data_IF_153464279303
#
_entry.id   IF_153464279303
#
_cell.length_a   1.000
_cell.length_b   1.000
_cell.length_c   1.000
_cell.angle_alpha   90.00
_cell.angle_beta   90.00
_cell.angle_gamma   90.00
#
_symmetry.space_group_name_H-M   'P 1'
#
loop_
_entity.id
_entity.type
_entity.pdbx_description
1 polymer ?
#
# COMPACT_ATOMS: atom_id res chain seq x y z
N UNK A 1 -19.02 10.02 -9.72
CA UNK A 1 -19.62 8.77 -10.54
C UNK A 1 -18.77 7.87 -10.19
N UNK A 2 -18.70 6.11 -10.39
CA UNK A 2 -17.94 5.41 -9.70
C UNK A 2 -16.84 5.29 -10.97
N UNK A 3 -15.52 5.59 -10.45
CA UNK A 3 -14.69 5.94 -11.15
C UNK A 3 -14.30 3.83 -11.88
N UNK A 4 -14.87 3.34 -12.52
CA UNK A 4 -15.06 2.25 -13.19
C UNK A 4 -13.52 1.81 -13.26
N UNK A 5 -13.13 2.55 -14.72
CA UNK A 5 -11.86 2.21 -15.56
C UNK A 5 -10.83 2.31 -14.48
N UNK A 6 -9.87 3.25 -13.83
CA UNK A 6 -8.68 2.91 -12.98
C UNK A 6 -9.29 1.54 -12.18
N UNK A 7 -10.17 0.90 -11.05
CA UNK A 7 -10.46 -0.17 -11.00
C UNK A 7 -10.32 -1.36 -11.63
N UNK A 8 -11.11 -1.07 -13.01
CA UNK A 8 -10.53 -2.21 -14.10
C UNK A 8 -9.11 -1.96 -14.27
N UNK A 9 -8.57 -1.42 -14.35
CA UNK A 9 -7.26 -1.04 -14.90
C UNK A 9 -6.23 -1.91 -13.68
N UNK A 10 -6.37 -1.83 -12.26
CA UNK A 10 -5.80 -2.47 -11.26
C UNK A 10 -5.76 -3.72 -11.51
N UNK A 11 -7.14 -4.16 -11.44
CA UNK A 11 -7.61 -5.84 -11.47
C UNK A 11 -6.55 -6.50 -12.85
N UNK A 12 -6.55 -6.10 -14.07
CA UNK A 12 -6.35 -6.45 -15.09
C UNK A 12 -4.76 -6.35 -14.94
N UNK A 13 -3.99 -5.01 -14.11
CA UNK A 13 -2.54 -5.34 -13.86
C UNK A 13 -2.43 -6.78 -12.87
N UNK A 14 -3.19 -6.80 -11.33
CA UNK A 14 -2.92 -7.85 -10.48
C UNK A 14 -2.88 -9.53 -11.88
N UNK A 15 -3.94 -9.51 -12.67
CA UNK A 15 -4.21 -10.46 -13.19
C UNK A 15 -3.24 -10.74 -14.23
N UNK A 16 -2.88 -9.68 -15.57
CA UNK A 16 -1.63 -9.60 -16.33
C UNK A 16 -0.08 -10.35 -15.68
N UNK A 17 0.35 -9.45 -14.07
CA UNK A 17 1.64 -9.66 -13.49
C UNK A 17 1.35 -11.39 -13.14
N UNK A 18 0.53 -11.58 -12.48
CA UNK A 18 0.01 -12.80 -12.24
C UNK A 18 0.68 -13.73 -13.41
N UNK A 19 -0.44 -13.99 -14.19
CA UNK A 19 -0.12 -14.52 -15.72
C UNK A 19 2.01 -14.82 -15.64
N UNK A 20 2.45 -13.75 -15.80
CA UNK A 20 3.36 -13.16 -16.47
C UNK A 20 4.40 -13.76 -15.33
N UNK A 21 4.09 -13.72 -14.32
CA UNK A 21 5.38 -14.08 -12.92
C UNK A 21 4.72 -15.54 -12.37
N UNK A 22 3.70 -16.08 -12.79
CA UNK A 22 2.71 -17.37 -12.44
C UNK A 22 2.64 -17.33 -10.51
N UNK A 23 3.00 -16.63 -10.02
CA UNK A 23 2.89 -16.31 -8.22
C UNK A 23 2.40 -14.90 -8.04
N UNK A 24 1.01 -15.11 -7.13
CA UNK A 24 0.07 -13.87 -6.42
C UNK A 24 1.18 -13.15 -5.06
N UNK A 25 2.61 -13.78 -4.99
CA UNK A 25 3.81 -12.92 -3.65
C UNK A 25 4.36 -12.24 -4.98
N UNK A 26 4.61 -12.01 -6.09
CA UNK A 26 4.90 -11.55 -7.03
C UNK A 26 4.84 -9.63 -6.68
N UNK A 27 6.15 -8.94 -6.70
CA UNK A 27 5.59 -7.58 -5.96
C UNK A 27 4.36 -7.09 -6.40
N UNK A 28 4.61 -7.19 -7.79
CA UNK A 28 3.59 -6.46 -8.90
C UNK A 28 2.21 -7.13 -8.73
N UNK A 29 1.99 -8.09 -8.49
CA UNK A 29 0.53 -9.13 -7.98
C UNK A 29 0.26 -8.46 -6.96
N UNK A 30 0.49 -8.99 -5.97
CA UNK A 30 0.48 -8.47 -4.95
C UNK A 30 0.05 -6.92 -4.59
N UNK A 31 0.90 -6.15 -4.75
CA UNK A 31 0.66 -4.65 -5.02
C UNK A 31 -0.99 -4.08 -5.43
N UNK A 32 -0.90 -4.82 -7.10
CA UNK A 32 -2.12 -4.71 -7.53
C UNK A 32 -3.21 -4.82 -6.85
N UNK A 33 -3.03 -6.88 -6.31
CA UNK A 33 -4.46 -7.16 -5.64
C UNK A 33 -4.82 -6.55 -4.10
N UNK A 34 -3.58 -6.56 -3.96
CA UNK A 34 -4.37 -5.73 -2.22
C UNK A 34 -4.56 -4.40 -2.62
N UNK A 35 -4.50 -2.87 -3.45
CA UNK A 35 -4.99 -2.11 -3.48
C UNK A 35 -6.52 -2.63 -4.37
N UNK A 36 -6.73 -3.78 -5.45
CA UNK A 36 -8.16 -4.50 -5.38
C UNK A 36 -8.86 -4.34 -4.27
N UNK A 37 -8.56 -5.22 -3.43
CA UNK A 37 -9.16 -4.96 -2.06
C UNK A 37 -9.52 -4.12 -1.20
N UNK A 38 -8.60 -3.11 -1.46
CA UNK A 38 -8.66 -1.72 -0.40
C UNK A 38 -9.84 -1.12 -1.12
N UNK A 39 -9.93 -1.19 -2.89
CA UNK A 39 -11.13 -0.38 -3.25
C UNK A 39 -12.63 -1.19 -2.90
N UNK A 40 -12.89 -2.27 -2.85
CA UNK A 40 -13.82 -3.15 -2.50
C UNK A 40 -14.48 -2.61 -1.30
N UNK A 41 -13.10 -2.25 0.06
CA UNK A 41 -13.94 -2.21 1.23
C UNK A 41 -14.77 -0.98 1.41
N UNK A 42 -14.73 0.10 0.72
CA UNK A 42 -15.80 1.70 0.58
C UNK A 42 -16.44 1.15 0.31
N UNK A 43 -16.48 0.59 -1.08
CA UNK A 43 -17.96 -0.34 -1.76
C UNK A 43 -19.23 -0.59 -1.01
N UNK A 44 -18.40 -1.49 -0.07
CA UNK A 44 -18.78 -2.50 0.81
C UNK A 44 -19.68 -1.62 2.31
N UNK A 45 -18.88 -0.85 2.82
CA UNK A 45 -18.75 -0.45 3.87
C UNK A 45 -19.17 1.28 4.35
N UNK A 46 -18.96 1.76 3.30
CA UNK A 46 -19.28 3.30 2.86
C UNK A 46 -19.53 3.73 1.67
N UNK A 47 -21.03 3.17 0.93
CA UNK A 47 -21.24 3.45 -0.46
C UNK A 47 -21.42 5.07 -0.71
N UNK A 48 -21.91 5.73 -0.16
CA UNK A 48 -21.80 6.92 -0.02
C UNK A 48 -20.52 7.82 -0.27
N UNK A 49 -19.44 7.30 -0.21
CA UNK A 49 -18.05 8.02 0.09
C UNK A 49 -17.94 8.61 -1.59
N UNK A 50 -17.50 9.14 -1.71
CA UNK A 50 -17.40 10.11 -3.03
C UNK A 50 -15.71 9.67 -3.38
N UNK A 51 -15.73 8.49 -3.82
CA UNK A 51 -13.90 8.26 -4.54
C UNK A 51 -13.16 9.24 -5.62
N UNK A 52 -12.21 9.98 -5.05
CA UNK A 52 -11.81 10.69 -6.16
C UNK A 52 -11.05 10.07 -7.43
N UNK A 53 -11.84 10.08 -8.41
CA UNK A 53 -10.94 9.54 -9.57
C UNK A 53 -9.86 9.84 -10.24
N UNK A 54 -9.29 10.97 -9.52
CA UNK A 54 -7.88 11.22 -9.89
C UNK A 54 -6.89 10.54 -9.18
N UNK A 55 -7.02 10.41 -7.67
CA UNK A 55 -6.21 9.74 -6.59
C UNK A 55 -6.45 8.02 -7.31
N UNK A 56 -7.58 7.38 -8.17
CA UNK A 56 -7.42 6.45 -8.25
C UNK A 56 -6.63 6.00 -9.51
N UNK A 57 -6.56 6.66 -10.66
CA UNK A 57 -5.52 6.98 -11.94
C UNK A 57 -4.19 7.17 -11.05
N UNK A 58 -3.62 7.55 -9.82
CA UNK A 58 -2.48 7.41 -9.53
C UNK A 58 -1.98 5.95 -8.72
N UNK A 59 -3.26 5.56 -8.11
CA UNK A 59 -2.57 4.09 -7.86
C UNK A 59 -2.83 3.44 -9.13
N UNK A 60 -3.59 3.32 -10.13
CA UNK A 60 -3.39 2.58 -11.03
C UNK A 60 -2.15 2.54 -12.08
N UNK A 61 -1.66 3.33 -12.17
CA UNK A 61 -0.28 4.41 -12.59
C UNK A 61 0.98 3.30 -11.27
N UNK A 62 0.92 3.88 -10.47
CA UNK A 62 1.83 2.97 -9.47
C UNK A 62 1.70 1.56 -9.30
N UNK A 63 0.72 0.99 -9.56
CA UNK A 63 0.03 -0.55 -9.73
C UNK A 63 0.81 -0.89 -11.00
N UNK A 64 0.95 -0.11 -12.14
CA UNK A 64 1.53 -0.82 -13.44
C UNK A 64 3.02 -0.94 -13.67
N UNK A 65 3.39 0.42 -13.07
CA UNK A 65 4.78 0.62 -12.61
C UNK A 65 5.50 -0.23 -11.82
N UNK A 66 4.70 -0.51 -10.51
CA UNK A 66 5.06 -2.19 -9.40
C UNK A 66 5.24 -2.96 -10.52
N UNK A 67 4.09 -3.64 -11.18
CA UNK A 67 4.25 -4.61 -11.72
C UNK A 67 4.94 -4.84 -13.09
N UNK A 68 5.24 -3.88 -13.42
CA UNK A 68 6.52 -3.63 -14.87
C UNK A 68 7.73 -3.83 -14.55
N UNK A 69 8.49 -3.29 -12.86
CA UNK A 69 9.45 -3.52 -11.97
C UNK A 69 9.44 -5.04 -11.85
N UNK A 70 8.58 -5.64 -11.45
CA UNK A 70 8.42 -6.83 -10.80
C UNK A 70 8.64 -7.49 -12.13
N UNK A 71 7.75 -7.92 -13.42
CA UNK A 71 8.71 -8.23 -14.40
C UNK A 71 9.61 -8.06 -15.19
N UNK A 72 10.42 -7.09 -14.86
CA UNK A 72 11.97 -6.77 -15.09
C UNK A 72 12.73 -7.85 -14.50
N UNK A 73 12.71 -8.02 -13.14
CA UNK A 73 13.20 -8.40 -12.10
C UNK A 73 12.94 -10.13 -12.33
N UNK A 74 12.06 -10.25 -12.53
CA UNK A 74 11.25 -11.66 -12.93
C UNK A 74 12.12 -12.69 -14.14
N UNK A 75 12.36 -11.88 -15.19
CA UNK A 75 12.74 -12.25 -16.40
C UNK A 75 14.29 -12.65 -16.21
N UNK A 76 14.73 -11.75 -15.13
CA UNK A 76 16.17 -12.15 -15.24
C UNK A 76 16.45 -13.66 -14.33
N UNK A 77 15.41 -14.41 -13.67
CA UNK A 77 15.43 -15.60 -13.32
C UNK A 77 15.32 -16.52 -14.29
N UNK A 78 14.40 -16.56 -14.95
CA UNK A 78 14.21 -17.32 -15.83
C UNK A 78 14.94 -18.50 -16.28
N UNK A 79 15.85 -17.29 -17.16
CA UNK A 79 17.34 -17.99 -17.76
C UNK A 79 18.76 -18.76 -16.98
N UNK A 80 18.57 -18.98 -15.64
CA UNK A 80 19.34 -20.00 -15.06
C UNK A 80 18.57 -21.19 -14.88
N UNK A 81 19.31 -22.05 -16.16
CA UNK A 81 18.75 -23.59 -16.12
C UNK A 81 19.32 -23.86 -14.68
N UNK A 82 18.58 -24.90 -14.44
CA UNK A 82 18.16 -26.13 -13.53
C UNK A 82 19.42 -27.00 -12.65
N UNK A 83 20.97 -26.25 -13.15
CA UNK A 83 21.53 -26.89 -12.35
C UNK A 83 22.88 -25.48 -11.58
N UNK A 84 21.88 -25.24 -10.62
CA UNK A 84 22.68 -24.22 -9.52
C UNK A 84 22.27 -24.61 -8.30
N UNK A 85 22.31 -26.12 -7.71
CA UNK A 85 23.23 -26.08 -6.34
C UNK A 85 22.62 -24.98 -5.53
N UNK A 86 21.83 -25.35 -4.42
CA UNK A 86 21.71 -24.58 -3.36
C UNK A 86 22.56 -23.62 -2.91
N UNK A 87 22.77 -22.23 -3.28
CA UNK A 87 23.70 -21.72 -3.04
C UNK A 87 23.33 -20.89 -2.00
N UNK A 88 24.02 -21.38 -0.38
CA UNK A 88 23.80 -21.14 0.53
C UNK A 88 24.92 -19.76 0.33
N UNK A 89 24.71 -18.76 -0.67
CA UNK A 89 24.66 -17.65 -0.49
C UNK A 89 23.84 -16.76 0.30
N UNK A 90 24.99 -16.80 1.97
CA UNK A 90 24.15 -15.70 3.23
C UNK A 90 23.78 -14.82 2.37
N UNK A 91 22.26 -13.97 2.80
CA UNK A 91 21.32 -12.80 2.46
C UNK A 91 22.36 -12.17 2.62
N UNK A 92 22.87 -11.14 2.05
CA UNK A 92 23.96 -9.83 2.54
C UNK A 92 23.32 -9.19 3.69
N UNK A 93 24.38 -9.62 4.59
CA UNK A 93 23.80 -8.72 6.49
C UNK A 93 23.06 -7.16 5.70
N UNK A 94 24.15 -6.56 4.96
CA UNK A 94 23.60 -5.04 4.73
C UNK A 94 22.10 -5.05 3.99
N UNK A 95 21.31 -6.32 3.34
CA UNK A 95 20.19 -5.72 3.03
C UNK A 95 19.01 -6.08 4.06
N UNK A 96 19.71 -7.38 5.24
CA UNK A 96 18.85 -7.42 6.63
C UNK A 96 18.72 -6.50 7.55
N UNK A 97 20.02 -5.62 7.61
CA UNK A 97 19.81 -4.21 8.69
C UNK A 97 19.14 -2.97 7.78
N UNK A 98 18.75 -3.02 6.70
CA UNK A 98 18.52 -2.03 5.41
C UNK A 98 16.93 -2.59 5.82
N UNK A 99 16.42 -3.24 6.09
CA UNK A 99 15.13 -3.92 6.27
C UNK A 99 14.65 -3.92 7.62
N UNK A 100 15.68 -4.18 8.41
CA UNK A 100 15.34 -4.13 9.97
C UNK A 100 15.61 -2.50 10.20
N UNK A 101 16.03 -1.57 9.57
CA UNK A 101 16.04 -0.11 9.97
C UNK A 101 15.16 0.62 9.02
N UNK A 102 14.20 0.33 8.63
CA UNK A 102 13.18 0.45 7.39
C UNK A 102 11.38 -0.16 8.12
N UNK A 103 11.69 -1.14 8.94
CA UNK A 103 10.83 -1.28 9.62
C UNK A 103 10.71 -0.73 11.02
N UNK A 104 11.97 -0.70 11.46
CA UNK A 104 12.07 0.28 12.50
C UNK A 104 11.58 1.73 12.87
N UNK A 105 11.57 2.58 11.72
CA UNK A 105 11.23 3.94 11.31
C UNK A 105 9.65 3.72 10.99
N UNK A 106 9.00 2.97 10.48
CA UNK A 106 7.57 2.17 10.05
C UNK A 106 7.14 2.32 11.41
N UNK A 107 7.62 1.28 12.54
CA UNK A 107 6.90 1.18 13.88
C UNK A 107 7.00 2.55 14.97
N UNK A 108 8.28 3.29 14.35
CA UNK A 108 8.36 4.79 15.08
C UNK A 108 7.58 5.11 14.72
N UNK A 109 6.87 5.60 13.45
CA UNK A 109 5.78 6.31 12.72
C UNK A 109 4.57 6.23 13.13
N UNK A 110 4.21 4.89 13.12
CA UNK A 110 2.93 4.37 13.69
C UNK A 110 2.78 4.14 15.20
N UNK A 111 3.91 4.86 16.01
CA UNK A 111 3.94 4.92 17.76
C UNK A 111 3.62 6.04 18.21
N UNK A 112 4.18 7.03 16.81
CA UNK A 112 4.06 8.45 17.19
C UNK A 112 2.71 8.97 16.86
N UNK A 113 2.02 8.58 15.65
CA UNK A 113 0.72 8.39 15.19
C UNK A 113 -0.09 8.14 16.22
N UNK A 114 -0.07 7.26 16.85
CA UNK A 114 -1.10 6.40 18.09
C UNK A 114 -1.19 7.33 19.79
N UNK A 115 0.55 7.78 19.70
CA UNK A 115 0.88 8.80 20.77
C UNK A 115 0.01 10.23 20.42
N UNK A 116 -0.25 11.08 19.32
CA UNK A 116 -1.07 11.86 18.64
C UNK A 116 -2.39 11.69 18.92
N UNK A 117 -2.71 10.46 18.38
CA UNK A 117 -3.87 10.48 18.20
C UNK A 117 -5.07 10.28 19.95
N UNK A 118 -4.26 9.63 20.44
CA UNK A 118 -4.68 9.18 22.26
C UNK A 118 -4.14 10.53 23.11
N UNK A 119 -3.15 11.36 22.63
CA UNK A 119 -3.25 13.17 23.05
C UNK A 119 -4.62 13.83 22.74
N UNK A 120 -4.90 14.09 21.84
CA UNK A 120 -6.20 14.79 21.22
C UNK A 120 -7.31 14.20 21.36
N UNK A 121 -7.51 13.20 21.01
CA UNK A 121 -8.91 12.13 21.46
C UNK A 121 -9.24 11.53 22.31
N UNK A 122 -8.16 10.81 23.35
CA UNK A 122 -8.53 10.31 25.01
C UNK A 122 -9.82 11.07 25.64
N UNK A 123 -9.66 12.39 25.19
CA UNK A 123 -11.08 13.48 26.41
C UNK A 123 -12.66 13.10 25.70
N UNK A 124 -12.68 12.58 24.00
CA UNK A 124 -13.48 12.67 23.59
C UNK A 124 -14.73 11.67 23.91
N UNK A 125 -14.53 10.24 23.84
CA UNK A 125 -15.19 9.04 24.17
C UNK A 125 -14.90 7.82 24.62
N UNK A 126 -15.54 7.12 25.13
CA UNK A 126 -16.26 5.94 25.84
C UNK A 126 -15.72 4.62 24.84
N UNK A 127 -15.01 3.42 24.98
CA UNK A 127 -15.24 1.80 24.32
C UNK A 127 -14.46 1.59 23.02
N UNK A 128 -15.04 2.79 22.15
CA UNK A 128 -14.28 2.16 20.70
C UNK A 128 -13.15 2.73 19.91
N UNK A 129 -12.62 3.88 20.99
CA UNK A 129 -11.49 4.65 20.70
C UNK A 129 -10.22 4.02 19.20
N UNK A 130 -9.60 2.95 19.46
CA UNK A 130 -8.89 2.48 18.27
C UNK A 130 -9.61 2.74 16.66
N UNK A 131 -10.68 2.24 16.66
CA UNK A 131 -11.93 1.90 15.65
C UNK A 131 -12.18 3.13 14.87
N UNK A 132 -12.60 4.34 15.96
CA UNK A 132 -12.91 5.60 15.28
C UNK A 132 -11.88 6.21 14.92
N UNK A 133 -10.41 6.96 15.84
CA UNK A 133 -9.39 6.98 15.07
C UNK A 133 -9.01 7.27 13.82
N UNK A 134 -9.19 6.71 12.72
CA UNK A 134 -8.90 7.09 11.63
C UNK A 134 -9.96 7.69 10.92
N UNK A 135 -10.91 7.42 11.06
CA UNK A 135 -12.14 8.44 11.49
C UNK A 135 -12.00 9.81 11.66
N UNK A 136 -11.78 9.95 12.97
CA UNK A 136 -11.56 11.45 13.28
C UNK A 136 -10.66 12.29 12.77
N UNK A 137 -9.23 11.32 12.24
CA UNK A 137 -8.12 11.63 11.65
C UNK A 137 -8.55 12.52 10.21
N UNK A 138 -8.95 11.63 9.44
CA UNK A 138 -9.86 12.14 8.02
C UNK A 138 -10.32 12.98 8.36
N UNK A 139 -11.71 12.89 9.40
CA UNK A 139 -12.30 14.59 9.00
C UNK A 139 -11.62 15.68 9.81
N UNK A 140 -10.70 15.57 10.49
CA UNK A 140 -9.79 16.60 10.82
C UNK A 140 -8.65 17.35 9.43
N UNK A 141 -8.00 16.12 9.02
CA UNK A 141 -7.59 16.35 7.15
C UNK A 141 -8.84 17.55 6.47
N UNK A 142 -9.79 16.82 6.14
CA UNK A 142 -11.05 16.75 4.95
C UNK A 142 -11.39 18.48 5.71
N UNK A 143 -11.43 18.69 6.92
CA UNK A 143 -11.85 20.02 7.71
C UNK A 143 -11.29 21.07 7.55
N UNK A 144 -9.58 21.20 7.50
CA UNK A 144 -8.30 21.58 7.59
C UNK A 144 -7.87 22.13 8.85
N UNK A 145 -8.42 21.41 9.62
CA UNK A 145 -7.91 21.44 11.23
C UNK A 145 -6.65 20.99 11.37
N UNK A 146 -6.22 19.81 10.09
CA UNK A 146 -5.29 19.25 10.59
C UNK A 146 -4.43 19.71 9.45
N UNK A 147 -3.58 20.83 9.14
CA UNK A 147 -2.56 21.46 7.99
C UNK A 147 -1.75 20.29 8.53
N UNK A 148 -1.08 19.89 7.45
CA UNK A 148 0.21 19.24 7.33
C UNK A 148 1.02 20.39 6.75
N UNK A 149 2.31 20.70 7.18
CA UNK A 149 3.79 21.45 6.54
C UNK A 149 3.86 21.43 4.91
N UNK A 150 2.96 22.15 4.48
CA UNK A 150 3.40 21.85 2.87
C UNK A 150 4.38 22.54 2.87
N UNK A 151 5.25 21.87 2.57
CA UNK A 151 6.96 21.52 2.53
C UNK A 151 7.15 21.45 0.54
N UNK A 152 6.06 22.44 0.04
CA UNK A 152 6.29 23.18 -1.43
C UNK A 152 5.80 24.10 -1.21
N UNK A 153 6.43 25.20 -1.09
CA UNK A 153 6.80 26.54 -1.26
C UNK A 153 7.69 26.73 -2.57
#
# INVERSE_FOLDING_TARGET
>A
MIAIWPISTIIITAITSRLITQSWLTPGAFFSLLWSFFMFAPLIFAPDFLIDSLGLWFIAIAAMACSAGSIIGFSSAFNRNDKRLYNKKSIPTVWLISLMVLLCISVMGLLLLILHAFSNYASTFETNILLSIPNLISIERYSGYLEYPDVIT
#
